data_IF_532096784032
#
_entry.id   IF_532096784032
#
_cell.length_a   1.000
_cell.length_b   1.000
_cell.length_c   1.000
_cell.angle_alpha   90.00
_cell.angle_beta   90.00
_cell.angle_gamma   90.00
#
_symmetry.space_group_name_H-M   'P 1'
#
loop_
_entity.id
_entity.type
_entity.pdbx_description
1 polymer ?
#
# COMPACT_ATOMS: atom_id res chain seq x y z
N UNK A 1 -11.66 26.97 -7.58
CA UNK A 1 -13.15 27.26 -8.24
C UNK A 1 -13.43 25.92 -8.40
N UNK A 2 -13.08 25.03 -9.34
CA UNK A 2 -13.98 24.01 -10.10
C UNK A 2 -14.17 22.91 -8.88
N UNK A 3 -13.41 22.56 -7.95
CA UNK A 3 -13.28 21.31 -6.47
C UNK A 3 -15.31 21.48 -6.15
N UNK A 4 -15.50 23.38 -5.90
CA UNK A 4 -16.65 23.25 -5.11
C UNK A 4 -18.27 23.48 -5.92
N UNK A 5 -17.92 23.49 -7.84
CA UNK A 5 -18.97 23.42 -8.90
C UNK A 5 -18.94 21.86 -9.03
N UNK A 6 -18.36 21.04 -8.83
CA UNK A 6 -17.98 19.59 -9.38
C UNK A 6 -19.46 19.08 -9.16
N UNK A 7 -20.35 19.00 -8.06
CA UNK A 7 -21.50 18.33 -7.59
C UNK A 7 -22.39 18.80 -8.47
N UNK A 8 -22.65 20.35 -9.10
CA UNK A 8 -23.21 20.89 -10.11
C UNK A 8 -23.39 20.55 -11.31
N UNK A 9 -21.82 20.39 -11.71
CA UNK A 9 -21.49 20.27 -13.02
C UNK A 9 -21.73 18.76 -13.31
N UNK A 10 -21.21 17.76 -12.65
CA UNK A 10 -21.39 16.10 -12.86
C UNK A 10 -22.12 15.46 -11.55
N UNK A 11 -23.00 15.62 -11.28
CA UNK A 11 -23.73 14.97 -10.13
C UNK A 11 -23.53 13.75 -9.86
N UNK A 12 -23.70 12.94 -11.10
CA UNK A 12 -23.88 11.67 -10.95
C UNK A 12 -22.21 11.37 -11.00
N UNK A 13 -21.03 11.61 -11.53
CA UNK A 13 -19.99 11.14 -11.28
C UNK A 13 -19.26 11.40 -9.84
N UNK A 14 -19.65 12.81 -9.01
CA UNK A 14 -19.40 12.87 -7.99
C UNK A 14 -20.49 12.23 -7.17
N UNK A 15 -21.47 11.85 -7.19
CA UNK A 15 -22.39 10.43 -6.66
C UNK A 15 -21.28 9.16 -6.74
N UNK A 16 -21.73 8.87 -7.22
CA UNK A 16 -20.23 7.41 -7.86
C UNK A 16 -18.81 7.64 -6.87
N UNK A 17 -18.63 8.65 -7.08
CA UNK A 17 -17.30 8.81 -6.51
C UNK A 17 -17.06 9.05 -4.69
N UNK A 18 -17.88 9.46 -4.30
CA UNK A 18 -18.74 9.66 -2.46
C UNK A 18 -18.92 8.41 -2.26
N UNK A 19 -19.75 7.70 -3.26
CA UNK A 19 -20.12 6.12 -2.53
C UNK A 19 -19.19 5.43 -2.59
N UNK A 20 -18.20 5.55 -3.29
CA UNK A 20 -17.38 4.19 -3.59
C UNK A 20 -16.34 4.78 -2.46
N UNK A 21 -15.88 6.29 -1.68
CA UNK A 21 -15.42 6.65 -1.14
C UNK A 21 -15.54 6.22 0.50
N UNK A 22 -16.99 6.47 0.50
CA UNK A 22 -17.50 5.96 1.92
C UNK A 22 -17.59 4.52 2.43
N UNK A 23 -17.69 3.80 0.87
CA UNK A 23 -17.70 2.22 0.30
C UNK A 23 -16.48 1.99 1.32
N UNK A 24 -15.13 2.37 0.99
CA UNK A 24 -13.80 2.23 1.21
C UNK A 24 -13.50 2.75 2.85
N UNK A 25 -13.71 3.48 3.07
CA UNK A 25 -13.99 4.11 4.68
C UNK A 25 -14.95 3.24 5.57
N UNK A 26 -15.87 2.55 5.26
CA UNK A 26 -16.82 1.59 6.16
C UNK A 26 -16.01 -0.11 6.13
N UNK A 27 -15.32 -0.14 4.92
CA UNK A 27 -14.39 -1.61 4.89
C UNK A 27 -13.31 -1.69 5.68
N UNK A 28 -12.03 -0.55 5.47
CA UNK A 28 -11.24 0.04 6.47
C UNK A 28 -11.63 0.17 7.92
N UNK A 29 -12.75 0.90 8.18
CA UNK A 29 -13.12 1.28 10.03
C UNK A 29 -13.22 -0.28 10.28
N UNK A 30 -14.32 -1.25 9.28
CA UNK A 30 -14.90 -2.50 9.71
C UNK A 30 -13.64 -3.33 10.01
N UNK A 31 -12.42 -3.19 8.84
CA UNK A 31 -11.06 -4.42 9.00
C UNK A 31 -10.51 -3.88 10.19
N UNK A 32 -10.44 -2.27 10.74
CA UNK A 32 -9.21 -2.15 11.40
C UNK A 32 -10.06 -2.75 13.38
N UNK A 33 -11.44 -2.18 13.70
CA UNK A 33 -11.95 -2.72 14.31
C UNK A 33 -12.25 -4.68 14.49
N UNK A 34 -12.19 -5.08 13.26
CA UNK A 34 -12.05 -6.88 13.31
C UNK A 34 -10.94 -7.09 13.65
N UNK A 35 -9.81 -6.30 14.29
CA UNK A 35 -8.26 -6.69 14.50
C UNK A 35 -8.31 -7.10 15.82
N UNK A 36 -9.34 -7.15 16.87
CA UNK A 36 -9.47 -7.41 18.12
C UNK A 36 -9.01 -9.13 18.47
N UNK A 37 -8.08 -9.88 18.66
CA UNK A 37 -7.54 -10.64 19.10
C UNK A 37 -5.91 -11.11 18.74
N UNK A 38 -5.25 -11.61 19.78
CA UNK A 38 -3.99 -12.31 19.13
C UNK A 38 -4.07 -13.44 17.88
N UNK A 39 -3.95 -12.94 16.80
CA UNK A 39 -3.74 -14.07 15.67
C UNK A 39 -2.21 -14.73 15.73
N UNK A 40 -2.70 -16.12 15.59
CA UNK A 40 -1.57 -16.55 15.20
C UNK A 40 -0.51 -16.11 14.56
N UNK A 41 -1.27 -14.86 13.57
CA UNK A 41 0.04 -14.28 12.51
C UNK A 41 0.47 -12.96 13.49
N UNK A 42 -0.26 -12.18 14.10
CA UNK A 42 0.48 -11.38 14.93
C UNK A 42 1.42 -12.09 16.07
N UNK A 43 1.08 -13.14 16.45
CA UNK A 43 2.04 -14.12 17.41
C UNK A 43 3.30 -14.18 16.66
N UNK A 44 3.41 -14.71 14.99
CA UNK A 44 4.18 -15.31 14.41
C UNK A 44 5.05 -14.07 14.14
N UNK A 45 4.35 -12.86 13.99
CA UNK A 45 4.82 -11.74 13.45
C UNK A 45 5.82 -10.45 14.65
N UNK A 46 5.36 -10.85 15.78
CA UNK A 46 6.66 -10.56 16.70
C UNK A 46 7.14 -11.39 17.58
N UNK A 47 7.90 -12.59 16.94
CA UNK A 47 8.69 -13.41 17.27
C UNK A 47 10.12 -12.49 16.82
N UNK A 48 11.09 -12.76 17.29
CA UNK A 48 12.67 -12.16 17.16
C UNK A 48 12.77 -12.69 15.52
N UNK A 49 12.77 -13.95 15.57
CA UNK A 49 12.90 -14.28 14.07
C UNK A 49 12.35 -13.28 12.82
N UNK A 50 11.61 -12.57 13.30
CA UNK A 50 10.67 -11.81 12.02
C UNK A 50 11.45 -10.20 11.60
N UNK A 51 12.61 -10.05 12.14
CA UNK A 51 12.95 -9.11 11.46
C UNK A 51 14.05 -9.94 10.10
N UNK A 52 14.37 -11.34 10.09
CA UNK A 52 14.96 -11.87 9.39
C UNK A 52 13.80 -11.68 8.02
N UNK A 53 12.77 -12.34 7.90
CA UNK A 53 11.54 -12.02 6.91
C UNK A 53 11.49 -10.85 6.27
N UNK A 54 11.93 -9.77 6.74
CA UNK A 54 11.51 -8.42 6.44
C UNK A 54 12.77 -8.27 5.70
N UNK A 55 13.92 -8.14 5.97
CA UNK A 55 15.38 -8.19 5.54
C UNK A 55 15.63 -9.02 4.36
N UNK A 56 15.19 -9.94 4.30
CA UNK A 56 14.90 -11.13 3.00
C UNK A 56 14.09 -10.72 1.74
N UNK A 57 12.71 -9.86 2.33
CA UNK A 57 11.71 -9.42 2.08
C UNK A 57 11.71 -7.98 1.31
N UNK A 58 13.21 -7.09 2.13
CA UNK A 58 13.54 -6.07 1.55
C UNK A 58 14.44 -6.20 0.46
N UNK A 59 15.38 -6.94 0.54
CA UNK A 59 16.48 -7.30 -0.07
C UNK A 59 15.54 -7.50 -1.63
N UNK A 60 14.47 -9.60 -1.56
CA UNK A 60 14.15 -9.59 -2.60
C UNK A 60 13.50 -8.24 -3.40
N UNK A 61 12.49 -7.26 -2.72
CA UNK A 61 11.57 -6.35 -3.26
C UNK A 61 13.03 -5.55 -3.95
N UNK A 62 14.23 -5.32 -3.11
CA UNK A 62 15.41 -4.25 -3.85
C UNK A 62 15.82 -4.50 -5.25
N UNK A 63 15.96 -6.04 -5.43
CA UNK A 63 16.56 -6.70 -6.46
C UNK A 63 15.24 -6.69 -7.01
N UNK A 64 13.84 -7.20 -7.14
CA UNK A 64 13.29 -7.45 -8.14
C UNK A 64 12.97 -5.97 -8.77
N UNK A 65 11.96 -4.70 -8.05
CA UNK A 65 12.11 -3.77 -8.65
C UNK A 65 13.39 -2.63 -9.18
N UNK A 66 14.58 -2.54 -8.31
CA UNK A 66 15.69 -1.95 -8.50
C UNK A 66 16.10 -2.54 -9.79
N UNK A 67 16.08 -3.63 -10.35
CA UNK A 67 16.92 -4.16 -11.82
C UNK A 67 15.31 -4.03 -12.51
N UNK A 68 13.86 -4.27 -12.26
CA UNK A 68 13.09 -4.67 -13.23
C UNK A 68 12.25 -3.25 -13.32
N UNK A 69 12.35 -2.24 -12.69
CA UNK A 69 11.85 -1.24 -13.28
C UNK A 69 13.19 -0.45 -14.65
N UNK A 70 13.85 -0.54 -14.32
CA UNK A 70 15.13 -0.08 -15.40
C UNK A 70 15.04 -0.99 -16.52
N UNK A 71 13.98 -2.30 -16.56
CA UNK A 71 13.58 -2.98 -17.72
C UNK A 71 12.49 -2.15 -18.76
N UNK A 72 11.70 -1.32 -17.73
CA UNK A 72 10.58 -0.71 -18.39
C UNK A 72 10.66 0.41 -19.36
N UNK A 73 10.20 0.28 -20.25
CA UNK A 73 10.26 1.80 -20.84
C UNK A 73 9.88 2.79 -20.30
N UNK A 74 10.87 4.14 -20.15
CA UNK A 74 10.65 5.26 -19.10
C UNK A 74 9.55 6.41 -20.07
N UNK A 75 9.68 6.61 -21.50
CA UNK A 75 9.40 7.34 -22.37
C UNK A 75 8.23 7.10 -22.66
N UNK A 76 7.22 8.50 -22.82
CA UNK A 76 5.62 8.33 -23.51
C UNK A 76 4.64 8.44 -22.41
N UNK A 77 3.89 9.14 -22.55
CA UNK A 77 2.61 9.00 -22.07
C UNK A 77 1.53 7.86 -21.28
N UNK A 78 1.93 6.72 -22.08
CA UNK A 78 1.17 5.70 -21.77
C UNK A 78 2.16 4.48 -21.02
N UNK A 79 3.23 5.10 -20.75
CA UNK A 79 4.29 4.25 -19.72
C UNK A 79 3.68 3.36 -19.02
N UNK A 80 3.88 2.68 -18.90
CA UNK A 80 3.39 1.52 -17.46
C UNK A 80 4.35 1.75 -16.48
N UNK A 81 5.42 2.79 -16.50
CA UNK A 81 6.31 2.76 -15.39
C UNK A 81 5.77 3.81 -14.20
N UNK A 82 5.22 4.34 -15.07
CA UNK A 82 4.61 5.60 -13.46
C UNK A 82 3.62 4.36 -12.27
N UNK A 83 2.81 3.67 -13.07
CA UNK A 83 2.10 2.61 -12.15
C UNK A 83 2.67 1.48 -11.55
N UNK A 84 3.61 0.77 -12.39
CA UNK A 84 4.61 -0.15 -11.71
C UNK A 84 5.57 0.73 -10.49
N UNK A 85 6.34 1.95 -10.31
CA UNK A 85 7.29 2.56 -9.67
C UNK A 85 6.18 2.49 -8.04
N UNK A 86 4.44 3.19 -8.42
CA UNK A 86 4.02 3.35 -7.33
C UNK A 86 3.66 2.17 -6.81
N UNK A 87 3.72 1.06 -7.46
CA UNK A 87 3.83 -0.26 -6.33
C UNK A 87 4.90 -0.89 -5.68
N UNK A 88 5.89 -0.20 -6.01
CA UNK A 88 7.60 -0.55 -6.00
C UNK A 88 7.59 0.26 -4.84
N UNK A 89 6.77 1.72 -5.00
CA UNK A 89 6.96 2.16 -3.61
C UNK A 89 6.22 1.50 -2.39
N UNK A 90 4.92 1.56 -2.75
CA UNK A 90 4.17 1.33 -1.72
C UNK A 90 4.51 0.05 -1.30
N UNK A 91 5.16 -1.13 -1.37
CA UNK A 91 5.16 -2.06 -1.08
C UNK A 91 6.70 -2.23 -0.55
N UNK A 92 7.49 -1.60 -0.82
CA UNK A 92 8.83 -1.31 -0.07
C UNK A 92 8.64 -0.26 0.71
N UNK A 93 7.63 0.65 1.07
CA UNK A 93 7.53 1.82 2.18
C UNK A 93 7.03 0.67 3.23
N UNK A 94 5.97 -0.34 3.09
CA UNK A 94 5.09 -1.65 3.92
C UNK A 94 6.04 -2.59 4.44
N UNK A 95 7.03 -3.27 3.48
CA UNK A 95 7.95 -3.68 3.81
C UNK A 95 9.54 -3.24 5.15
N UNK A 96 9.48 -2.00 4.84
CA UNK A 96 10.69 -1.38 5.78
C UNK A 96 9.78 -0.72 6.79
N UNK A 97 8.59 -0.77 7.21
CA UNK A 97 7.95 -0.19 8.13
C UNK A 97 7.90 -1.73 8.88
N UNK A 98 7.31 -2.69 8.22
CA UNK A 98 7.41 -3.96 9.12
C UNK A 98 8.68 -4.42 9.82
N UNK A 99 9.96 -4.41 8.92
CA UNK A 99 10.91 -4.31 9.36
C UNK A 99 11.39 -3.91 10.66
N UNK A 100 11.57 -2.39 10.48
CA UNK A 100 11.33 -1.40 11.90
C UNK A 100 10.65 -1.94 13.08
N UNK A 101 9.54 -2.26 12.66
CA UNK A 101 8.41 -2.62 14.03
C UNK A 101 9.35 -3.93 14.02
N UNK A 102 9.68 -5.02 13.52
CA UNK A 102 9.83 -5.93 14.23
C UNK A 102 11.44 -6.08 14.48
N UNK A 103 11.93 -4.58 14.91
CA UNK A 103 13.24 -4.75 15.50
C UNK A 103 13.49 -3.38 16.75
N UNK A 104 11.84 -2.89 16.93
CA UNK A 104 11.51 -2.18 17.96
C UNK A 104 10.76 -3.27 19.12
N UNK A 105 10.20 -3.91 18.78
CA UNK A 105 9.62 -5.28 19.82
C UNK A 105 10.67 -5.90 20.24
N UNK A 106 12.12 -5.97 20.37
CA UNK A 106 13.36 -6.39 20.54
C UNK A 106 13.58 -5.80 22.29
#
# INVERSE_FOLDING_TARGET
>A
MQLFTIFFSRPFEFGVATAITVAMLLILLRAAMSAEGPSGIGRFMTRPTTKFVFAFLFLGWAVVFGIGLQLVPHEGANSPYGGLGLIAMFTGFFIMMGFIWSVIGE
#
